data_IF_419048909130
#
_entry.id   IF_419048909130
#
_cell.length_a   1.000
_cell.length_b   1.000
_cell.length_c   1.000
_cell.angle_alpha   90.00
_cell.angle_beta   90.00
_cell.angle_gamma   90.00
#
_symmetry.space_group_name_H-M   'P 1'
#
loop_
_entity.id
_entity.type
_entity.pdbx_description
1 polymer ?
#
# COMPACT_ATOMS: atom_id res chain seq x y z
N UNK A 1 -3.09 16.18 11.81
CA UNK A 1 -2.36 15.85 10.87
C UNK A 1 -1.26 17.31 10.82
N UNK A 2 -0.25 17.19 11.06
CA UNK A 2 1.26 18.37 11.20
C UNK A 2 1.84 18.37 9.60
N UNK A 3 2.11 19.41 9.44
CA UNK A 3 3.06 19.71 8.52
C UNK A 3 4.12 18.96 7.58
N UNK A 4 4.58 18.25 8.06
CA UNK A 4 5.42 17.72 7.54
C UNK A 4 5.43 16.07 7.42
N UNK A 5 3.91 15.48 7.37
CA UNK A 5 3.16 14.24 6.70
C UNK A 5 2.96 13.75 5.76
N UNK A 6 3.64 13.06 5.04
CA UNK A 6 2.99 12.35 3.36
C UNK A 6 1.57 12.24 3.48
N UNK A 7 0.85 12.10 4.58
CA UNK A 7 -0.38 11.87 4.52
C UNK A 7 -1.06 12.86 3.77
N UNK A 8 -1.43 11.82 2.49
CA UNK A 8 -2.78 12.93 1.95
C UNK A 8 -4.28 11.96 1.89
N UNK A 9 -5.15 12.94 2.96
CA UNK A 9 -6.34 12.07 3.42
C UNK A 9 -7.82 12.47 2.50
N UNK A 10 -7.38 11.82 1.36
CA UNK A 10 -8.42 12.35 0.11
C UNK A 10 -9.88 11.37 0.14
N UNK A 11 -10.65 11.96 0.55
CA UNK A 11 -12.16 11.79 0.57
C UNK A 11 -11.98 10.91 1.90
N UNK A 12 -11.62 10.60 2.70
CA UNK A 12 -11.64 9.65 3.78
C UNK A 12 -12.38 10.32 4.83
N UNK A 13 -13.12 9.31 5.88
CA UNK A 13 -14.60 9.31 6.01
C UNK A 13 -13.63 9.00 8.12
N UNK A 14 -13.51 10.33 8.60
CA UNK A 14 -12.64 10.26 9.90
C UNK A 14 -13.32 8.70 10.83
N UNK A 15 -14.35 8.37 10.70
CA UNK A 15 -14.87 7.45 11.66
C UNK A 15 -14.87 6.24 10.99
N UNK A 16 -13.87 6.06 9.83
CA UNK A 16 -13.41 5.16 9.47
C UNK A 16 -11.96 4.12 10.70
N UNK A 17 -11.63 5.34 10.88
CA UNK A 17 -10.43 4.96 11.87
C UNK A 17 -10.88 3.92 13.19
N UNK A 18 -12.36 4.11 13.53
CA UNK A 18 -12.45 2.82 14.31
C UNK A 18 -12.93 1.98 13.73
N UNK A 19 -13.46 2.24 12.96
CA UNK A 19 -13.48 0.49 12.34
C UNK A 19 -12.73 -0.84 12.45
N UNK A 20 -13.15 -1.84 12.61
CA UNK A 20 -12.21 -2.91 12.84
C UNK A 20 -12.08 -3.74 11.13
N UNK A 21 -10.88 -3.89 10.69
CA UNK A 21 -10.26 -4.49 9.74
C UNK A 21 -10.03 -5.95 9.54
N UNK A 22 -11.33 -6.51 8.87
CA UNK A 22 -11.36 -7.96 8.66
C UNK A 22 -10.28 -8.55 7.76
N UNK A 23 -10.20 -8.08 6.40
CA UNK A 23 -8.84 -8.62 5.31
C UNK A 23 -7.90 -7.32 5.05
N UNK A 24 -6.91 -7.70 5.03
CA UNK A 24 -6.01 -7.04 3.80
C UNK A 24 -5.79 -7.48 2.51
N UNK A 25 -6.41 -6.55 1.83
CA UNK A 25 -5.90 -6.96 -0.02
C UNK A 25 -4.81 -5.84 -0.12
N UNK A 26 -4.18 -6.59 -1.01
CA UNK A 26 -3.25 -6.47 -1.96
C UNK A 26 -3.77 -6.72 -3.42
N UNK A 27 -3.28 -5.31 -4.36
CA UNK A 27 -3.63 -5.60 -5.82
C UNK A 27 -2.60 -4.59 -6.33
N UNK A 28 -2.50 -5.56 -7.29
CA UNK A 28 -2.01 -4.77 -8.52
C UNK A 28 -2.59 -4.39 -9.63
N UNK A 29 -2.82 -3.15 -10.06
CA UNK A 29 -3.61 -2.62 -11.43
C UNK A 29 -3.25 -2.56 -12.63
N UNK A 30 -4.18 -2.75 -13.58
CA UNK A 30 -3.49 -2.51 -14.60
C UNK A 30 -3.16 -1.33 -15.28
N UNK A 31 -2.12 -1.37 -16.13
CA UNK A 31 -1.12 -0.26 -16.00
C UNK A 31 -2.18 1.33 -17.13
N UNK A 32 -2.20 2.17 -16.41
CA UNK A 32 -2.88 3.73 -17.32
C UNK A 32 -1.79 4.04 -17.03
N UNK A 33 -1.05 5.04 -18.71
CA UNK A 33 0.37 4.99 -18.94
C UNK A 33 0.32 6.58 -18.44
N UNK A 34 1.10 7.29 -17.71
CA UNK A 34 1.71 8.32 -18.59
C UNK A 34 3.65 8.63 -18.32
N UNK A 35 3.88 7.41 -17.35
CA UNK A 35 5.50 7.92 -17.44
C UNK A 35 6.64 6.64 -17.75
N UNK A 36 6.04 6.17 -18.85
CA UNK A 36 7.46 5.36 -19.37
C UNK A 36 7.67 3.73 -18.62
N UNK A 37 7.77 3.99 -17.43
CA UNK A 37 7.75 2.96 -16.39
C UNK A 37 6.96 1.43 -16.41
N UNK A 38 7.62 0.50 -16.91
CA UNK A 38 6.63 -1.09 -17.22
C UNK A 38 6.73 -1.56 -15.61
N UNK A 39 6.29 -0.95 -14.92
CA UNK A 39 5.61 -1.83 -13.28
C UNK A 39 4.14 -1.95 -13.01
N UNK A 40 3.47 -2.97 -12.56
CA UNK A 40 2.73 -2.40 -11.95
C UNK A 40 2.44 -1.39 -10.58
N UNK A 41 1.47 -0.65 -10.56
CA UNK A 41 1.12 0.25 -9.08
C UNK A 41 0.04 -1.27 -8.32
N UNK A 42 0.91 -0.92 -6.83
CA UNK A 42 0.30 -2.04 -6.15
C UNK A 42 0.06 -0.94 -4.89
N UNK A 43 -1.23 -1.40 -4.66
CA UNK A 43 -2.36 -0.84 -3.48
C UNK A 43 -2.57 -1.25 -2.45
N UNK A 44 -2.85 -1.27 -1.54
CA UNK A 44 -3.56 -2.06 0.01
C UNK A 44 -5.13 -1.45 0.29
N UNK A 45 -6.19 -2.51 0.44
CA UNK A 45 -6.93 -1.76 0.88
C UNK A 45 -7.63 -2.83 2.28
N UNK A 46 -7.76 -2.21 3.69
CA UNK A 46 -8.53 -2.60 4.33
C UNK A 46 -9.55 -2.55 4.63
N UNK A 47 -10.36 -4.26 4.41
CA UNK A 47 -11.81 -4.27 4.39
C UNK A 47 -12.32 -4.23 6.10
N UNK A 48 -13.32 -3.58 6.08
CA UNK A 48 -14.48 -3.48 6.90
C UNK A 48 -15.63 -3.91 6.64
N UNK A 49 -15.98 -4.27 5.40
CA UNK A 49 -16.92 -4.95 5.26
C UNK A 49 -16.79 -5.39 3.35
N UNK A 50 -17.95 -6.24 3.19
CA UNK A 50 -17.79 -6.44 1.52
C UNK A 50 -18.22 -5.26 1.04
N UNK A 51 -18.66 -4.45 1.54
CA UNK A 51 -18.94 -3.21 0.60
C UNK A 51 -18.05 -1.92 1.29
N UNK A 52 -17.43 -2.00 1.80
CA UNK A 52 -16.47 -0.87 2.53
C UNK A 52 -15.27 -1.58 3.26
N UNK A 53 -14.47 -0.82 2.25
CA UNK A 53 -12.83 -0.84 2.61
C UNK A 53 -12.23 1.07 2.42
N UNK A 54 -10.88 0.77 3.42
CA UNK A 54 -9.92 2.14 3.53
C UNK A 54 -8.90 1.47 2.30
N UNK A 55 -8.48 2.46 1.32
CA UNK A 55 -7.43 2.50 0.54
C UNK A 55 -6.35 3.20 1.27
N UNK A 56 -4.88 2.74 1.43
CA UNK A 56 -3.90 2.87 1.55
C UNK A 56 -2.78 3.04 0.15
N UNK A 57 -2.68 4.20 -0.52
CA UNK A 57 -1.79 4.16 -1.65
C UNK A 57 -0.72 5.38 -1.58
N UNK A 58 0.43 4.51 -1.14
CA UNK A 58 1.85 4.94 -1.66
C UNK A 58 1.96 5.20 -3.17
N UNK A 59 2.42 6.77 -3.40
CA UNK A 59 2.48 6.91 -4.47
C UNK A 59 3.40 7.94 -4.83
N UNK A 60 4.01 8.25 -6.02
CA UNK A 60 4.72 9.60 -6.09
C UNK A 60 4.33 10.74 -5.66
N UNK A 61 5.35 11.89 -5.78
CA UNK A 61 4.51 13.27 -5.67
C UNK A 61 4.35 13.95 -7.05
N UNK A 62 3.88 15.32 -6.96
CA UNK A 62 3.93 15.90 -8.10
C UNK A 62 5.14 16.93 -8.13
N UNK A 63 5.72 17.70 -9.48
CA UNK A 63 5.68 18.40 -9.50
C UNK A 63 7.49 18.61 -9.03
N UNK A 64 7.82 19.26 -8.39
CA UNK A 64 9.57 19.49 -7.71
C UNK A 64 9.82 18.05 -6.86
N UNK A 65 8.83 17.42 -5.98
CA UNK A 65 9.48 16.74 -5.26
C UNK A 65 8.79 15.08 -5.03
N UNK A 66 8.99 15.10 -6.64
CA UNK A 66 7.92 13.52 -7.21
C UNK A 66 8.76 12.77 -6.97
N UNK A 67 9.83 12.38 -6.61
CA UNK A 67 10.25 11.43 -5.79
C UNK A 67 9.75 11.18 -4.35
N UNK A 68 8.95 12.30 -3.90
CA UNK A 68 8.82 12.24 -2.26
C UNK A 68 7.22 11.45 -2.40
N UNK A 69 7.16 10.30 -1.53
CA UNK A 69 6.10 9.25 -1.16
C UNK A 69 4.78 10.45 -0.90
N UNK A 70 3.81 10.22 -1.99
CA UNK A 70 2.81 10.55 -1.28
C UNK A 70 1.49 9.66 -0.55
N UNK A 71 1.68 9.41 1.19
CA UNK A 71 0.54 8.20 1.47
C UNK A 71 -0.75 8.71 1.56
N UNK A 72 -1.34 8.46 0.43
CA UNK A 72 -2.83 8.73 0.55
C UNK A 72 -4.13 7.62 1.04
N UNK A 73 -4.70 8.28 1.92
CA UNK A 73 -5.48 7.03 2.60
C UNK A 73 -7.07 7.97 2.36
N UNK A 74 -7.97 7.16 1.77
CA UNK A 74 -9.42 7.06 1.04
C UNK A 74 -10.36 5.91 1.64
N UNK A 75 -11.66 6.24 1.49
CA UNK A 75 -12.55 5.46 2.09
C UNK A 75 -13.06 4.93 0.83
N UNK A 76 -13.17 4.04 0.73
CA UNK A 76 -14.11 3.01 -0.69
C UNK A 76 -15.40 1.72 -0.34
N UNK A 77 -16.46 2.90 -1.09
CA UNK A 77 -17.39 1.98 -1.10
C UNK A 77 -17.39 0.27 -1.85
N UNK A 78 -16.37 0.00 -1.60
CA UNK A 78 -16.05 -1.25 -2.29
C UNK A 78 -14.60 -1.89 -1.12
N UNK A 79 -14.78 -2.95 -1.57
CA UNK A 79 -13.61 -3.96 -1.23
C UNK A 79 -12.35 -3.93 -2.64
N UNK A 80 -12.85 -3.83 -3.56
CA UNK A 80 -11.87 -4.18 -4.54
C UNK A 80 -12.67 -3.01 -6.04
N UNK A 81 -11.55 -2.71 -7.41
CA UNK A 81 -11.95 -2.35 -7.87
C UNK A 81 -11.96 -2.81 -9.15
N UNK A 82 -12.79 -2.63 -10.60
CA UNK A 82 -12.59 -3.60 -11.43
C UNK A 82 -11.21 -3.29 -12.26
N UNK A 83 -10.15 -2.46 -11.98
CA UNK A 83 -8.87 -2.52 -12.50
C UNK A 83 -7.71 -3.10 -11.92
N UNK A 84 -7.83 -5.08 -11.90
CA UNK A 84 -7.08 -5.40 -11.22
C UNK A 84 -6.44 -6.41 -12.05
N UNK A 85 -5.23 -6.85 -12.04
CA UNK A 85 -3.71 -7.85 -12.67
C UNK A 85 -3.77 -8.95 -11.87
N UNK A 86 -3.51 -8.57 -10.89
CA UNK A 86 -3.32 -9.93 -9.67
C UNK A 86 -4.01 -9.30 -8.13
N UNK A 87 -4.25 -10.33 -7.32
CA UNK A 87 -4.79 -10.09 -5.66
C UNK A 87 -4.35 -11.19 -5.16
N UNK A 88 -4.24 -10.75 -3.96
CA UNK A 88 -4.25 -11.49 -3.10
C UNK A 88 -4.53 -10.76 -1.33
N UNK A 89 -4.64 -11.66 -0.26
CA UNK A 89 -5.12 -11.47 0.82
C UNK A 89 -4.97 -11.94 2.01
N UNK A 90 -4.94 -11.30 3.24
CA UNK A 90 -4.46 -11.95 4.12
C UNK A 90 -5.66 -11.66 5.53
N UNK A 91 -6.39 -12.70 5.80
CA UNK A 91 -7.34 -12.23 7.26
C UNK A 91 -6.33 -11.57 8.33
N UNK A 92 -6.92 -10.44 8.97
CA UNK A 92 -5.93 -10.02 10.35
C UNK A 92 -6.71 -10.76 11.37
N UNK A 93 -5.49 -10.18 12.31
CA UNK A 93 -6.02 -11.04 13.60
C UNK A 93 -6.16 -10.08 14.72
N UNK A 94 -6.95 -10.29 15.68
CA UNK A 94 -7.07 -9.43 16.62
C UNK A 94 -7.97 -8.22 16.55
N UNK A 95 -8.43 -8.17 15.55
CA UNK A 95 -9.62 -7.43 15.36
C UNK A 95 -8.92 -5.98 15.06
N UNK A 96 -7.80 -5.70 14.42
CA UNK A 96 -7.17 -4.30 14.65
C UNK A 96 -7.83 -2.91 14.11
N UNK A 97 -8.24 -2.01 14.63
CA UNK A 97 -9.24 -0.87 13.89
C UNK A 97 -8.16 -0.18 12.46
N UNK A 98 -8.41 1.08 11.90
CA UNK A 98 -8.05 1.43 10.90
C UNK A 98 -6.71 2.29 11.68
N UNK A 99 -7.27 2.98 12.69
CA UNK A 99 -6.51 3.89 13.45
C UNK A 99 -5.13 3.11 13.89
N UNK A 100 -4.87 1.55 13.89
CA UNK A 100 -3.89 1.24 14.59
C UNK A 100 -2.76 0.22 13.37
N UNK A 101 -3.36 0.39 12.14
CA UNK A 101 -2.46 0.72 10.81
C UNK A 101 -1.81 1.61 10.88
N UNK A 102 -2.64 3.32 11.10
CA UNK A 102 -2.47 4.49 10.88
C UNK A 102 -0.92 5.00 12.01
N UNK A 103 -1.48 4.22 13.45
CA UNK A 103 -0.30 4.23 14.24
C UNK A 103 0.87 3.70 14.23
N UNK A 104 0.90 2.50 13.51
CA UNK A 104 1.99 1.49 13.07
C UNK A 104 2.87 2.11 11.86
N UNK A 105 2.20 2.57 10.86
CA UNK A 105 2.63 3.13 9.88
C UNK A 105 3.29 4.64 10.15
N UNK A 106 3.05 5.58 11.05
CA UNK A 106 3.68 6.74 12.27
C UNK A 106 4.65 6.25 12.67
N UNK A 107 4.37 5.33 13.84
CA UNK A 107 5.59 4.55 14.28
C UNK A 107 6.66 4.13 13.92
N UNK A 108 6.74 3.65 13.02
CA UNK A 108 7.65 2.79 11.91
C UNK A 108 7.96 4.11 10.76
N UNK A 109 7.86 5.14 10.50
CA UNK A 109 8.13 6.02 9.42
C UNK A 109 7.62 5.50 8.02
N UNK A 110 6.86 4.99 8.24
CA UNK A 110 6.51 4.01 6.93
C UNK A 110 5.96 5.00 5.55
N UNK A 111 5.09 6.77 6.17
CA UNK A 111 4.36 7.36 5.89
C UNK A 111 5.21 8.17 5.09
N UNK A 112 7.03 7.90 5.28
CA UNK A 112 8.41 9.01 5.09
C UNK A 112 9.18 8.48 4.14
N UNK A 113 8.41 7.72 3.05
CA UNK A 113 8.99 6.88 2.04
C UNK A 113 9.39 7.77 0.73
N UNK A 114 10.60 7.77 0.44
CA UNK A 114 10.71 8.64 -1.02
C UNK A 114 11.26 6.94 -1.86
N UNK A 115 10.80 7.48 -3.27
CA UNK A 115 10.45 6.66 -4.59
C UNK A 115 12.10 6.78 -4.60
N UNK A 116 12.21 5.77 -5.83
CA UNK A 116 13.36 6.38 -6.82
C UNK A 116 13.28 7.19 -7.71
N UNK A 117 14.37 7.99 -8.99
CA UNK A 117 14.08 8.89 -9.49
C UNK A 117 13.54 7.86 -10.52
N UNK A 118 13.01 6.95 -10.76
CA UNK A 118 12.12 6.44 -12.21
C UNK A 118 11.09 6.17 -11.38
N UNK A 119 10.28 6.73 -10.45
CA UNK A 119 9.29 6.42 -9.49
C UNK A 119 8.81 5.03 -9.10
N UNK A 120 9.53 4.49 -8.75
CA UNK A 120 9.82 3.05 -8.84
C UNK A 120 9.93 2.69 -6.82
N UNK A 121 8.96 1.73 -6.61
CA UNK A 121 9.11 1.32 -5.16
C UNK A 121 7.87 0.91 -4.24
N UNK A 122 6.94 1.25 -5.29
CA UNK A 122 5.35 0.56 -4.56
C UNK A 122 5.43 -0.73 -3.69
N UNK A 123 5.67 -1.75 -4.59
CA UNK A 123 6.53 -3.04 -4.46
C UNK A 123 6.93 -2.62 -2.93
N UNK A 124 7.94 -2.15 -2.68
CA UNK A 124 9.05 -2.41 -1.89
C UNK A 124 8.19 -2.09 -0.65
N UNK A 125 7.59 -1.13 -0.82
CA UNK A 125 6.91 -0.33 0.36
C UNK A 125 5.41 -1.02 1.02
N UNK A 126 5.08 -1.40 -0.01
CA UNK A 126 4.03 -2.52 0.32
C UNK A 126 3.97 -3.60 1.03
N UNK A 127 5.92 -4.28 0.71
CA UNK A 127 6.53 -6.00 1.54
C UNK A 127 6.88 -5.03 2.67
N UNK A 128 7.24 -3.74 2.89
CA UNK A 128 7.80 -3.27 4.17
C UNK A 128 6.64 -2.88 5.35
N UNK A 129 6.01 -2.38 4.76
CA UNK A 129 4.55 -2.38 5.44
C UNK A 129 3.74 -3.73 5.94
N UNK A 130 3.73 -5.05 5.33
CA UNK A 130 3.08 -6.04 6.02
C UNK A 130 4.30 -6.81 6.51
N UNK A 131 5.60 -6.65 6.76
CA UNK A 131 6.74 -7.08 7.20
C UNK A 131 6.17 -6.45 8.47
N UNK A 132 5.90 -5.21 8.76
CA UNK A 132 5.62 -4.70 10.38
C UNK A 132 4.31 -5.29 10.83
N UNK A 133 3.18 -5.88 9.76
CA UNK A 133 1.78 -5.85 10.22
C UNK A 133 2.03 -7.27 10.67
N UNK A 134 3.04 -8.26 9.53
CA UNK A 134 3.30 -9.17 10.54
C UNK A 134 4.32 -9.30 12.16
N UNK A 135 4.95 -8.31 12.07
CA UNK A 135 5.92 -8.58 13.61
C UNK A 135 4.98 -8.51 14.51
N UNK A 136 3.83 -7.24 14.10
CA UNK A 136 3.30 -6.65 15.09
C UNK A 136 1.63 -7.83 15.53
N UNK A 137 1.97 -8.64 14.58
CA UNK A 137 1.02 -10.00 14.85
C UNK A 137 -0.47 -9.50 14.33
N UNK A 138 -0.02 -8.73 13.26
CA UNK A 138 -1.97 -8.19 12.34
C UNK A 138 -2.50 -9.34 11.42
N UNK A 139 -1.13 -10.04 10.87
CA UNK A 139 -1.15 -11.15 9.92
C UNK A 139 -0.46 -12.09 10.58
N UNK A 140 -0.55 -13.47 9.53
CA UNK A 140 -0.20 -14.59 10.01
C UNK A 140 1.29 -14.64 9.89
N UNK A 141 2.22 -15.23 10.62
CA UNK A 141 3.56 -15.53 10.20
C UNK A 141 4.00 -16.01 8.26
N UNK A 142 4.65 -15.61 7.86
CA UNK A 142 5.09 -15.69 6.37
C UNK A 142 4.04 -14.91 5.39
N UNK A 143 3.03 -14.00 5.72
CA UNK A 143 2.60 -12.92 4.85
C UNK A 143 3.67 -12.40 4.65
N UNK A 144 4.95 -11.92 4.74
CA UNK A 144 5.58 -11.00 4.58
C UNK A 144 6.40 -11.82 3.38
N UNK A 145 7.03 -12.99 3.61
CA UNK A 145 7.46 -13.68 2.35
C UNK A 145 6.52 -13.95 1.27
N UNK A 146 5.36 -14.09 1.72
CA UNK A 146 4.11 -14.41 0.31
C UNK A 146 4.27 -12.83 -0.34
N UNK A 147 4.26 -12.12 0.38
CA UNK A 147 4.01 -10.21 0.34
C UNK A 147 4.85 -10.31 -0.89
N UNK A 148 6.20 -10.60 -0.44
CA UNK A 148 7.55 -10.03 -0.89
C UNK A 148 7.73 -11.35 -2.83
N UNK A 149 7.23 -12.33 -2.43
CA UNK A 149 6.74 -13.34 -3.44
C UNK A 149 6.46 -12.73 -4.95
N UNK A 150 5.02 -12.20 -4.39
CA UNK A 150 3.39 -11.99 -5.00
C UNK A 150 4.37 -10.57 -5.73
N UNK A 151 4.82 -9.50 -5.04
CA UNK A 151 5.22 -8.28 -5.66
C UNK A 151 6.57 -7.94 -6.22
N UNK A 152 7.30 -9.44 -6.17
CA UNK A 152 8.50 -9.55 -7.41
C UNK A 152 7.97 -9.86 -8.79
N UNK A 153 7.17 -9.64 -9.19
CA UNK A 153 6.18 -9.67 -10.42
C UNK A 153 5.63 -8.74 -11.03
N UNK A 154 5.65 -8.46 -12.63
CA UNK A 154 4.94 -7.78 -13.29
C UNK A 154 4.16 -8.57 -13.71
N UNK A 155 3.17 -8.35 -14.03
CA UNK A 155 1.61 -9.14 -14.12
C UNK A 155 1.49 -7.99 -15.00
N UNK A 156 1.23 -8.86 -16.61
CA UNK A 156 0.93 -8.76 -17.85
C UNK A 156 -0.82 -8.76 -18.19
N UNK A 157 -1.65 -7.98 -18.98
CA UNK A 157 -3.22 -8.52 -19.01
C UNK A 157 -2.57 -8.82 -21.02
N UNK A 158 -3.77 -9.65 -21.27
CA UNK A 158 -4.72 -10.42 -20.56
C UNK A 158 -3.81 -11.48 -19.81
N UNK A 159 -2.68 -12.48 -20.50
CA UNK A 159 -2.21 -12.90 -18.96
C UNK A 159 -0.30 -13.09 -19.54
N UNK A 160 0.02 -13.19 -18.33
CA UNK A 160 1.55 -13.18 -18.27
C UNK A 160 1.92 -12.90 -17.00
N UNK A 161 3.04 -13.36 -16.43
CA UNK A 161 3.97 -12.76 -15.86
C UNK A 161 5.70 -12.71 -16.08
N UNK A 162 6.27 -11.41 -15.92
CA UNK A 162 7.71 -11.36 -15.67
C UNK A 162 8.86 -11.11 -14.07
N UNK A 163 9.45 -12.51 -13.87
CA UNK A 163 9.84 -11.91 -12.68
C UNK A 163 10.52 -10.73 -12.60
N UNK A 164 10.20 -9.69 -12.22
CA UNK A 164 10.95 -8.33 -11.90
C UNK A 164 11.71 -8.22 -10.49
N UNK A 165 12.85 -7.92 -10.11
CA UNK A 165 13.83 -7.22 -9.06
C UNK A 165 13.18 -6.21 -8.48
N UNK A 166 12.36 -6.49 -7.08
CA UNK A 166 11.74 -5.28 -6.33
C UNK A 166 12.73 -4.41 -6.05
N UNK A 167 12.76 -2.92 -6.91
CA UNK A 167 13.60 -1.79 -6.97
C UNK A 167 12.90 -1.34 -5.61
N UNK A 168 13.79 -0.84 -4.88
CA UNK A 168 13.85 -0.08 -3.40
C UNK A 168 13.90 1.17 -3.39
N UNK A 169 12.92 2.43 -2.55
CA UNK A 169 13.15 3.31 -2.55
C UNK A 169 14.05 3.44 -1.02
N UNK A 170 13.88 4.81 -0.76
CA UNK A 170 14.48 5.03 1.02
C UNK A 170 13.64 5.56 1.90
N UNK A 171 13.98 5.12 3.10
CA UNK A 171 12.87 6.49 4.22
C UNK A 171 14.05 7.15 4.57
N UNK A 172 13.27 8.36 4.96
CA UNK A 172 13.86 9.62 5.45
C UNK A 172 14.14 9.06 7.14
N UNK A 173 15.43 9.89 7.54
CA UNK A 173 15.08 9.89 9.21
C UNK A 173 14.05 10.67 9.65
N UNK A 174 13.75 10.00 11.16
CA UNK A 174 12.87 11.12 11.82
C UNK A 174 13.66 12.90 11.79
N UNK A 175 12.43 13.97 12.26
CA UNK A 175 13.33 15.04 12.37
C UNK A 175 13.90 15.13 13.78
#
# INVERSE_FOLDING_TARGET
MGGNSNWDPYYFRHEDMKRTVKHIHIYAHIYETNYGNQANHWVVYLEISPIHSVRLDMSPGLGDDAVRGRLSISTKNCTFTNNILHHFAFQTKGDPKVEDFVKLINANGLQRYDFTPEFEGCAFWIYILISFLESANFVAFGSAARTRESVSYFYIYPVGQLRQEMIRGTFRAPP
#
